data_IF_964675514367
#
_entry.id   IF_964675514367
#
_cell.length_a   1.000
_cell.length_b   1.000
_cell.length_c   1.000
_cell.angle_alpha   90.00
_cell.angle_beta   90.00
_cell.angle_gamma   90.00
#
_symmetry.space_group_name_H-M   'P 1'
#
loop_
_entity.id
_entity.type
_entity.pdbx_description
1 polymer ?
#
# COMPACT_ATOMS: atom_id res chain seq x y z
N UNK A 1 4.92 0.82 18.06
CA UNK A 1 6.48 1.29 17.76
C UNK A 1 5.87 3.14 18.08
N UNK A 2 4.90 3.48 17.41
CA UNK A 2 4.39 4.94 17.88
C UNK A 2 4.42 5.53 15.89
N UNK A 3 3.58 6.19 15.70
CA UNK A 3 3.39 6.32 14.14
C UNK A 3 4.59 7.91 13.95
N UNK A 4 4.17 8.54 14.64
CA UNK A 4 4.63 9.84 14.24
C UNK A 4 6.47 9.97 15.14
N UNK A 5 6.98 9.19 15.66
CA UNK A 5 8.27 8.80 16.01
C UNK A 5 8.98 7.97 14.85
N UNK A 6 8.35 7.28 14.47
CA UNK A 6 8.76 5.98 13.36
C UNK A 6 8.88 7.37 12.07
N UNK A 7 8.30 7.82 11.81
CA UNK A 7 7.86 8.35 10.70
C UNK A 7 8.86 9.92 10.50
N UNK A 8 9.02 10.77 11.64
CA UNK A 8 9.78 11.12 11.59
C UNK A 8 11.59 10.68 11.52
N UNK A 9 12.37 9.29 11.99
CA UNK A 9 13.19 8.52 12.12
C UNK A 9 13.45 8.57 10.45
N UNK A 10 11.92 7.48 9.87
CA UNK A 10 12.25 7.24 8.55
C UNK A 10 12.24 8.54 7.85
N UNK A 11 12.09 9.43 7.76
CA UNK A 11 12.22 11.04 7.08
C UNK A 11 13.65 11.46 6.88
N UNK A 12 14.27 11.27 8.46
CA UNK A 12 15.77 11.66 8.28
C UNK A 12 16.15 10.59 7.89
N UNK A 13 15.97 9.64 7.67
CA UNK A 13 16.65 8.33 7.06
C UNK A 13 16.56 8.37 5.54
N UNK A 14 16.08 9.36 5.45
CA UNK A 14 15.63 9.57 3.52
C UNK A 14 14.89 9.02 2.85
N UNK A 15 13.49 8.32 3.59
CA UNK A 15 12.46 8.03 2.95
C UNK A 15 11.49 8.73 2.33
N UNK A 16 11.44 8.57 1.01
CA UNK A 16 10.66 8.87 -0.37
C UNK A 16 9.30 9.81 0.14
N UNK A 17 8.37 8.37 0.59
CA UNK A 17 7.16 8.57 0.66
C UNK A 17 6.74 7.83 1.64
N UNK A 18 5.74 8.43 2.56
CA UNK A 18 5.07 7.38 3.33
C UNK A 18 3.80 6.73 3.27
N UNK A 19 3.25 5.58 3.65
CA UNK A 19 1.41 4.90 3.19
C UNK A 19 1.03 4.53 4.55
N UNK A 20 -0.60 5.21 4.14
CA UNK A 20 -1.22 4.97 5.66
C UNK A 20 -2.72 4.15 5.25
N UNK A 21 -3.45 3.73 5.99
CA UNK A 21 -4.08 3.33 5.84
C UNK A 21 -6.00 4.13 6.02
N UNK A 22 -5.67 6.12 6.14
CA UNK A 22 -6.85 5.98 6.81
C UNK A 22 -6.51 8.17 6.62
N UNK A 23 -6.88 9.13 6.22
CA UNK A 23 -7.20 9.98 5.97
C UNK A 23 -6.61 10.56 7.65
N UNK A 24 -7.34 10.62 8.47
CA UNK A 24 -6.90 10.26 10.20
C UNK A 24 -5.33 10.24 10.64
N UNK A 25 -4.70 9.02 10.24
CA UNK A 25 -3.53 8.70 10.01
C UNK A 25 -2.19 9.94 9.74
N UNK A 26 -3.09 10.34 8.31
CA UNK A 26 -2.00 11.06 7.41
C UNK A 26 -2.13 12.43 7.79
N UNK A 27 -3.17 12.81 8.32
CA UNK A 27 -3.34 13.89 8.89
C UNK A 27 -2.52 14.31 10.19
N UNK A 28 -2.45 13.20 11.28
CA UNK A 28 -1.72 13.34 11.79
C UNK A 28 -0.29 13.27 11.56
N UNK A 29 0.04 12.57 10.71
CA UNK A 29 1.89 12.48 10.14
C UNK A 29 2.12 14.07 9.65
N UNK A 30 0.76 15.06 8.90
CA UNK A 30 1.34 15.84 8.49
C UNK A 30 0.99 17.21 9.77
N UNK A 31 0.22 17.15 10.90
CA UNK A 31 0.41 18.14 11.97
C UNK A 31 1.77 17.57 12.74
N UNK A 32 2.06 16.74 13.14
CA UNK A 32 3.28 16.06 13.35
C UNK A 32 4.62 16.38 12.74
N UNK A 33 4.61 17.30 11.58
CA UNK A 33 5.61 17.79 10.54
C UNK A 33 6.42 17.07 9.23
N UNK A 34 5.33 15.91 9.30
CA UNK A 34 5.88 15.26 8.00
C UNK A 34 6.05 15.76 6.75
N UNK A 35 6.74 16.11 5.83
CA UNK A 35 6.59 16.92 4.60
C UNK A 35 7.10 16.16 3.49
N UNK A 36 7.22 14.97 3.71
CA UNK A 36 7.16 13.91 2.46
C UNK A 36 5.97 13.52 2.09
N UNK A 37 5.89 13.18 0.60
CA UNK A 37 4.66 11.97 -0.18
C UNK A 37 3.66 11.60 0.91
N UNK A 38 2.51 11.64 0.94
CA UNK A 38 1.97 10.94 1.74
C UNK A 38 0.51 9.99 0.86
N UNK A 39 0.53 8.41 0.77
CA UNK A 39 -0.18 7.66 -0.14
C UNK A 39 -1.25 7.27 1.06
N UNK A 40 -2.44 7.41 0.81
CA UNK A 40 -3.48 6.34 1.60
C UNK A 40 -3.77 5.32 0.50
N UNK A 41 -3.43 3.72 1.24
CA UNK A 41 -3.64 2.38 0.01
C UNK A 41 -5.02 1.71 0.30
N UNK A 42 -5.92 2.62 0.80
CA UNK A 42 -7.23 1.64 0.88
C UNK A 42 -8.08 2.86 0.49
N UNK A 43 -9.50 2.70 0.99
CA UNK A 43 -10.65 3.85 0.77
C UNK A 43 -10.31 4.92 1.51
N UNK A 44 -10.84 5.91 1.34
CA UNK A 44 -11.18 7.02 1.71
C UNK A 44 -12.28 7.67 1.04
N UNK A 45 -13.28 8.15 1.78
CA UNK A 45 -14.95 8.54 1.39
C UNK A 45 -14.44 9.74 0.55
N UNK A 46 -15.22 9.87 -0.60
CA UNK A 46 -15.44 10.72 -1.41
C UNK A 46 -15.83 12.26 -0.96
N UNK A 47 -16.19 12.03 0.36
CA UNK A 47 -16.54 13.62 0.88
C UNK A 47 -15.48 13.83 1.64
N UNK A 48 -14.08 13.29 1.69
CA UNK A 48 -13.09 13.97 2.48
C UNK A 48 -12.27 14.27 0.90
N UNK A 49 -12.64 14.84 -0.56
CA UNK A 49 -12.31 15.78 -1.20
C UNK A 49 -11.13 17.10 -1.14
N UNK A 50 -12.09 17.52 -0.13
CA UNK A 50 -11.15 18.74 0.19
C UNK A 50 -9.76 18.52 0.84
N UNK A 51 -10.05 17.89 2.26
CA UNK A 51 -9.14 17.47 3.29
C UNK A 51 -8.11 16.93 2.83
N UNK A 52 -8.42 16.11 1.37
CA UNK A 52 -7.32 15.43 1.35
C UNK A 52 -6.48 16.27 0.35
N UNK A 53 -7.06 16.70 -0.15
CA UNK A 53 -6.49 18.09 -1.61
C UNK A 53 -5.33 19.40 -0.14
N UNK A 54 -6.19 19.97 0.81
CA UNK A 54 -5.54 20.51 1.82
C UNK A 54 -4.30 20.32 2.39
N UNK A 55 -4.55 18.55 2.71
CA UNK A 55 -3.44 18.37 3.82
C UNK A 55 -2.91 17.87 2.22
N UNK A 56 -2.49 18.25 0.95
CA UNK A 56 -1.90 17.17 0.52
C UNK A 56 -1.15 15.24 0.12
N UNK A 57 -2.28 14.76 0.40
CA UNK A 57 -2.69 13.50 0.68
C UNK A 57 -3.10 12.74 -0.46
N UNK A 58 -2.49 12.01 -1.05
CA UNK A 58 -2.60 11.08 -1.99
C UNK A 58 -3.58 9.74 -1.85
N UNK A 59 -4.39 9.43 -2.62
CA UNK A 59 -5.77 8.02 -2.01
C UNK A 59 -5.52 7.33 -3.11
N UNK A 60 -5.83 5.77 -2.95
CA UNK A 60 -5.78 4.89 -4.01
C UNK A 60 -7.06 4.82 -4.67
N UNK A 61 -6.73 5.21 -5.64
CA UNK A 61 -8.05 4.83 -6.94
C UNK A 61 -7.95 3.27 -7.63
N UNK A 62 -9.50 2.79 -7.12
CA UNK A 62 -9.26 1.13 -7.25
C UNK A 62 -11.03 0.92 -8.48
N UNK A 63 -11.71 1.82 -8.53
CA UNK A 63 -12.77 1.55 -9.50
C UNK A 63 -13.77 2.92 -10.24
N UNK A 64 -13.89 2.85 -11.00
CA UNK A 64 -14.50 3.59 -12.36
C UNK A 64 -15.60 4.43 -11.65
N UNK A 65 -16.36 3.86 -10.76
CA UNK A 65 -17.45 4.19 -9.58
C UNK A 65 -17.02 5.35 -8.48
N UNK A 66 -15.86 5.20 -7.65
CA UNK A 66 -15.26 5.71 -6.85
C UNK A 66 -14.47 6.54 -7.55
N UNK A 67 -13.45 6.45 -8.90
CA UNK A 67 -12.79 7.88 -9.47
C UNK A 67 -13.99 8.76 -9.68
N UNK A 68 -15.22 8.68 -10.33
CA UNK A 68 -16.17 9.06 -10.36
C UNK A 68 -16.45 10.15 -9.62
N UNK A 69 -17.44 9.48 -8.12
CA UNK A 69 -17.38 9.92 -6.66
C UNK A 69 -16.49 11.17 -6.20
N UNK A 70 -15.39 10.24 -6.24
CA UNK A 70 -14.13 11.40 -5.84
C UNK A 70 -13.80 12.91 -6.70
N UNK A 71 -14.05 12.20 -8.31
CA UNK A 71 -13.96 13.76 -8.94
C UNK A 71 -14.86 14.85 -8.39
N UNK A 72 -16.27 13.97 -8.82
CA UNK A 72 -17.25 14.74 -8.37
C UNK A 72 -17.27 15.51 -6.96
N UNK A 73 -16.86 15.03 -5.94
CA UNK A 73 -17.03 15.85 -4.67
C UNK A 73 -15.61 17.10 -4.60
N UNK A 74 -14.65 16.45 -5.69
CA UNK A 74 -13.40 17.03 -5.54
C UNK A 74 -13.79 19.04 -6.53
N UNK A 75 -14.21 18.59 -7.68
CA UNK A 75 -14.89 19.69 -8.62
C UNK A 75 -16.28 20.57 -7.92
N UNK A 76 -16.67 19.89 -7.10
CA UNK A 76 -17.69 20.20 -5.85
C UNK A 76 -17.28 21.41 -5.22
N UNK A 77 -15.91 21.02 -4.46
CA UNK A 77 -14.71 21.25 -3.71
C UNK A 77 -13.78 22.78 -4.10
N UNK A 78 -13.72 22.78 -5.68
CA UNK A 78 -12.98 23.60 -6.30
C UNK A 78 -11.85 23.27 -6.24
N UNK A 79 -11.19 21.78 -5.51
CA UNK A 79 -9.78 21.03 -5.98
C UNK A 79 -9.12 20.42 -6.86
N UNK A 80 -8.54 19.54 -6.96
CA UNK A 80 -8.11 18.67 -7.44
C UNK A 80 -7.19 17.19 -6.43
N UNK A 81 -7.89 15.86 -5.98
CA UNK A 81 -6.92 15.36 -5.46
C UNK A 81 -6.21 14.44 -6.47
N UNK A 82 -4.89 14.26 -5.56
CA UNK A 82 -4.20 13.48 -5.85
C UNK A 82 -4.42 12.05 -6.05
N UNK A 83 -4.53 11.38 -6.84
CA UNK A 83 -4.82 9.43 -6.77
C UNK A 83 -3.49 8.82 -7.36
N UNK A 84 -3.55 7.61 -6.73
CA UNK A 84 -2.46 6.71 -7.88
C UNK A 84 -3.68 5.07 -7.95
N UNK A 85 -3.25 4.72 -9.51
CA UNK A 85 -4.18 3.78 -9.77
C UNK A 85 -3.90 2.62 -9.19
N UNK A 86 -4.90 1.73 -8.71
CA UNK A 86 -4.86 0.43 -7.98
C UNK A 86 -4.82 -0.68 -9.02
N UNK A 87 -4.03 -1.19 -8.96
CA UNK A 87 -4.27 -2.08 -10.62
C UNK A 87 -4.38 -3.39 -9.50
N UNK A 88 -5.10 -4.67 -9.61
CA UNK A 88 -5.68 -5.83 -8.99
C UNK A 88 -5.09 -6.84 -10.14
N UNK A 89 -3.71 -7.19 -10.15
CA UNK A 89 -3.33 -8.44 -10.92
C UNK A 89 -3.67 -10.11 -10.33
N UNK A 90 -4.36 -9.99 -9.20
CA UNK A 90 -4.50 -11.28 -8.48
C UNK A 90 -4.89 -11.04 -6.83
N UNK A 91 -4.36 -9.67 -6.10
CA UNK A 91 -4.47 -10.26 -4.48
C UNK A 91 -5.88 -10.44 -4.42
N UNK A 92 -7.25 -10.20 -5.26
CA UNK A 92 -8.22 -9.63 -4.93
C UNK A 92 -9.15 -9.13 -3.82
N UNK A 93 -8.34 -7.79 -3.44
CA UNK A 93 -8.74 -7.18 -2.06
C UNK A 93 -9.47 -5.54 -3.21
N UNK A 94 -9.09 -4.93 -3.83
CA UNK A 94 -8.84 -3.68 -4.42
C UNK A 94 -8.50 -3.32 -5.78
N UNK A 95 -9.24 -2.98 -6.52
CA UNK A 95 -8.11 -2.70 -7.52
C UNK A 95 -8.76 -3.03 -9.23
N UNK A 96 -8.49 -2.16 -9.92
CA UNK A 96 -9.07 -2.70 -11.33
C UNK A 96 -8.61 -4.04 -11.73
N UNK A 97 -9.26 -4.49 -12.13
CA UNK A 97 -9.03 -6.48 -12.04
C UNK A 97 -8.78 -7.09 -13.60
N UNK A 98 -7.07 -6.52 -13.63
CA UNK A 98 -7.10 -7.06 -15.19
C UNK A 98 -6.92 -8.42 -15.63
N UNK A 99 -6.86 -9.38 -14.72
CA UNK A 99 -6.93 -10.79 -14.83
C UNK A 99 -8.46 -11.34 -15.59
N UNK A 100 -9.34 -10.56 -15.43
CA UNK A 100 -10.55 -10.52 -16.16
C UNK A 100 -10.82 -10.60 -17.56
N UNK A 101 -10.20 -9.53 -17.94
CA UNK A 101 -10.11 -8.21 -19.05
C UNK A 101 -9.25 -7.31 -19.48
N UNK A 102 -7.77 -7.43 -19.40
CA UNK A 102 -7.14 -6.73 -19.88
C UNK A 102 -7.21 -4.95 -20.88
N UNK A 103 -7.72 -5.93 -21.97
CA UNK A 103 -8.32 -4.91 -23.05
C UNK A 103 -9.30 -4.05 -22.26
N UNK A 104 -10.62 -4.63 -21.86
CA UNK A 104 -11.56 -3.51 -20.94
C UNK A 104 -11.04 -2.71 -19.81
N UNK A 105 -9.95 -3.26 -18.84
CA UNK A 105 -9.94 -2.48 -18.69
C UNK A 105 -8.60 -1.47 -18.38
N UNK A 106 -7.71 -1.61 -19.62
CA UNK A 106 -7.05 -0.53 -20.18
C UNK A 106 -7.86 0.75 -20.45
N UNK A 107 -9.05 0.44 -21.14
CA UNK A 107 -10.10 1.32 -21.47
C UNK A 107 -10.86 1.82 -20.42
N UNK A 108 -11.13 1.43 -19.52
CA UNK A 108 -11.12 2.05 -18.16
C UNK A 108 -10.33 2.77 -17.60
N UNK A 109 -9.33 2.46 -17.65
CA UNK A 109 -7.98 2.88 -16.61
C UNK A 109 -7.69 4.62 -17.21
N UNK A 110 -7.78 4.37 -18.86
CA UNK A 110 -7.64 5.57 -19.91
C UNK A 110 -8.72 6.71 -19.39
N UNK A 111 -9.71 6.07 -19.66
CA UNK A 111 -11.06 6.86 -19.41
C UNK A 111 -10.73 8.00 -18.29
N UNK A 112 -10.58 7.62 -16.57
CA UNK A 112 -9.93 7.90 -15.66
C UNK A 112 -8.96 9.32 -16.04
N UNK A 113 -8.26 9.54 -16.75
CA UNK A 113 -7.26 10.45 -17.38
C UNK A 113 -8.53 11.96 -17.44
N UNK A 114 -9.07 11.59 -18.27
CA UNK A 114 -10.33 12.72 -18.44
C UNK A 114 -11.06 13.08 -17.25
N UNK A 115 -10.99 13.11 -16.02
CA UNK A 115 -11.76 12.93 -14.85
C UNK A 115 -11.39 14.62 -14.39
N UNK A 116 -12.01 15.79 -14.66
CA UNK A 116 -11.45 16.81 -14.06
C UNK A 116 -10.86 17.14 -12.67
N UNK A 117 -11.93 16.75 -11.47
CA UNK A 117 -11.61 16.44 -10.20
C UNK A 117 -9.60 15.97 -9.57
N UNK A 118 -9.64 15.07 -10.63
CA UNK A 118 -8.56 13.88 -10.50
C UNK A 118 -7.08 14.69 -11.06
N UNK A 119 -6.00 14.17 -10.20
CA UNK A 119 -4.72 14.52 -10.70
C UNK A 119 -3.98 12.41 -10.31
N UNK A 120 -3.70 11.94 -11.45
CA UNK A 120 -2.81 10.95 -11.58
C UNK A 120 -1.88 10.43 -11.41
N UNK A 121 -1.40 10.78 -10.43
CA UNK A 121 0.31 10.68 -9.80
C UNK A 121 1.23 9.11 -9.76
N UNK A 122 0.48 8.55 -10.00
CA UNK A 122 1.37 7.18 -9.92
C UNK A 122 0.21 5.80 -10.11
N UNK A 123 0.85 4.52 -10.26
CA UNK A 123 0.27 3.33 -10.58
C UNK A 123 0.48 2.18 -9.70
N UNK A 124 -0.01 1.13 -9.28
CA UNK A 124 0.86 0.59 -8.36
C UNK A 124 -0.15 -1.03 -8.11
N UNK A 125 0.62 -1.75 -7.56
CA UNK A 125 0.03 -2.87 -7.73
C UNK A 125 0.58 -3.82 -6.07
N UNK A 126 -0.30 -4.84 -5.27
CA UNK A 126 0.36 -5.11 -4.49
C UNK A 126 0.30 -6.75 -4.38
N UNK A 127 1.96 -7.54 -3.87
CA UNK A 127 1.42 -9.08 -4.66
C UNK A 127 0.62 -10.33 -3.16
N UNK A 128 0.12 -11.11 -3.91
CA UNK A 128 -1.05 -11.64 -2.74
C UNK A 128 0.21 -12.30 -1.80
N UNK A 129 1.41 -13.43 -2.79
CA UNK A 129 1.93 -14.19 -1.65
C UNK A 129 3.52 -14.61 -1.79
N UNK A 130 3.84 -12.78 -2.35
CA UNK A 130 5.30 -12.85 -2.42
C UNK A 130 6.38 -13.41 -1.37
N UNK A 131 5.79 -13.59 -0.08
CA UNK A 131 6.06 -13.89 0.62
C UNK A 131 6.72 -15.46 1.38
N UNK A 132 5.95 -16.31 -0.01
CA UNK A 132 6.04 -17.39 0.63
C UNK A 132 7.02 -18.27 -0.23
N UNK A 133 7.59 -19.59 -0.16
CA UNK A 133 8.26 -19.84 -0.74
C UNK A 133 7.65 -21.59 -1.39
N UNK A 134 6.66 -21.79 -1.34
CA UNK A 134 5.97 -22.53 -2.36
C UNK A 134 5.75 -22.54 -3.31
N UNK A 135 5.97 -23.74 -4.34
CA UNK A 135 6.10 -23.65 -5.85
C UNK A 135 4.63 -22.60 -6.74
N UNK A 136 3.61 -23.16 -6.13
CA UNK A 136 2.51 -22.51 -6.40
C UNK A 136 2.26 -21.45 -6.64
N UNK A 137 3.04 -20.26 -5.02
CA UNK A 137 2.62 -19.42 -5.04
C UNK A 137 4.01 -18.38 -5.26
N UNK A 138 5.09 -19.27 -5.52
CA UNK A 138 5.94 -18.01 -6.34
C UNK A 138 5.52 -17.99 -7.72
N UNK A 139 5.14 -19.14 -8.74
CA UNK A 139 4.61 -19.04 -9.96
C UNK A 139 3.93 -18.01 -9.78
N UNK A 140 2.81 -17.60 -8.73
CA UNK A 140 1.93 -17.20 -9.06
C UNK A 140 2.31 -15.67 -8.53
N UNK A 141 3.01 -15.55 -8.21
CA UNK A 141 3.84 -13.90 -7.67
C UNK A 141 4.65 -13.64 -8.97
N UNK A 142 5.34 -14.06 -9.46
CA UNK A 142 6.17 -14.35 -11.06
C UNK A 142 4.75 -14.04 -12.14
N UNK A 143 3.27 -14.58 -12.04
CA UNK A 143 2.92 -14.27 -13.06
C UNK A 143 1.82 -12.43 -12.89
N UNK A 144 1.82 -12.22 -11.36
CA UNK A 144 1.55 -10.78 -11.17
C UNK A 144 2.32 -9.75 -11.42
N UNK A 145 3.84 -9.89 -11.42
CA UNK A 145 4.78 -8.92 -11.67
C UNK A 145 4.38 -8.39 -13.45
N UNK A 146 4.68 -9.25 -14.73
CA UNK A 146 4.50 -9.19 -15.86
C UNK A 146 3.12 -8.35 -16.01
N UNK A 147 2.17 -9.17 -15.61
CA UNK A 147 1.26 -8.75 -16.18
C UNK A 147 0.36 -7.08 -15.60
N UNK A 148 1.47 -6.84 -14.18
CA UNK A 148 0.89 -5.20 -13.98
C UNK A 148 2.51 -4.51 -14.75
N UNK A 149 3.42 -4.81 -15.22
CA UNK A 149 4.01 -4.06 -16.14
C UNK A 149 3.40 -4.06 -17.57
N UNK A 150 2.79 -4.89 -18.09
CA UNK A 150 1.93 -4.65 -19.40
C UNK A 150 0.65 -3.60 -19.05
N UNK A 151 0.33 -3.65 -17.80
CA UNK A 151 -0.67 -2.18 -17.67
C UNK A 151 0.23 -1.27 -18.02
N UNK A 152 1.30 -0.64 -17.28
CA UNK A 152 2.04 0.21 -17.04
C UNK A 152 2.66 0.81 -18.77
N UNK A 153 3.42 -0.23 -18.91
CA UNK A 153 4.04 -0.38 -20.03
C UNK A 153 2.68 0.21 -21.36
N UNK A 154 1.44 -0.43 -21.72
CA UNK A 154 0.03 0.17 -22.36
C UNK A 154 -0.28 1.54 -22.29
N UNK A 155 -0.53 1.96 -21.06
CA UNK A 155 -0.70 3.34 -20.94
C UNK A 155 0.17 4.30 -20.62
N UNK A 156 1.32 4.03 -20.23
CA UNK A 156 2.65 4.81 -21.63
C UNK A 156 2.51 4.88 -22.84
N UNK A 157 2.28 3.77 -23.58
CA UNK A 157 2.08 3.94 -24.84
C UNK A 157 1.10 4.71 -25.80
N UNK A 158 -0.13 4.90 -24.75
CA UNK A 158 -1.17 5.16 -25.12
C UNK A 158 -0.96 6.99 -24.88
N UNK A 159 0.25 7.19 -24.65
CA UNK A 159 0.33 8.74 -24.24
C UNK A 159 -0.49 9.22 -22.78
N UNK A 160 -1.04 7.85 -21.75
CA UNK A 160 -0.86 8.08 -20.34
C UNK A 160 0.44 8.92 -19.29
N UNK A 161 0.19 9.54 -18.57
CA UNK A 161 1.12 9.94 -17.56
C UNK A 161 1.20 9.12 -16.64
N UNK A 162 1.87 7.94 -16.20
CA UNK A 162 1.28 7.11 -15.01
C UNK A 162 2.20 7.75 -14.08
N UNK A 163 3.17 8.43 -13.83
CA UNK A 163 3.20 8.93 -12.64
C UNK A 163 4.37 8.12 -12.15
N UNK A 164 4.46 7.98 -10.62
CA UNK A 164 5.17 6.92 -9.94
C UNK A 164 4.89 5.67 -10.05
N UNK A 165 5.38 4.69 -10.25
CA UNK A 165 5.32 3.28 -10.68
C UNK A 165 5.87 2.63 -9.19
N UNK A 166 4.61 1.86 -8.81
CA UNK A 166 5.40 0.76 -7.41
C UNK A 166 4.60 -0.47 -7.26
N UNK A 167 5.10 -1.37 -6.66
CA UNK A 167 4.26 -2.82 -6.75
C UNK A 167 5.23 -3.39 -5.65
N UNK A 168 6.52 -3.61 -5.04
CA UNK A 168 6.89 -4.38 -4.27
C UNK A 168 6.66 -3.79 -2.79
N UNK A 169 5.81 -4.97 -2.07
CA UNK A 169 6.08 -4.94 -0.52
C UNK A 169 7.26 -5.28 -0.09
N UNK A 170 7.23 -5.69 1.26
CA UNK A 170 8.27 -6.36 2.26
C UNK A 170 9.01 -6.95 1.66
N UNK A 171 8.10 -8.11 1.63
CA UNK A 171 8.86 -9.77 0.62
C UNK A 171 9.52 -9.45 -0.81
N UNK A 172 8.82 -8.74 -1.69
CA UNK A 172 8.76 -8.76 -3.27
C UNK A 172 10.41 -7.33 -3.21
N UNK A 173 10.31 -6.43 -2.36
CA UNK A 173 11.56 -5.75 -2.45
C UNK A 173 12.98 -6.51 -1.85
N UNK A 174 13.03 -7.48 -1.47
CA UNK A 174 13.92 -8.05 -1.04
C UNK A 174 14.27 -9.45 -1.66
N UNK A 175 13.44 -10.10 -2.01
CA UNK A 175 13.48 -11.36 -3.08
C UNK A 175 13.48 -11.25 -4.44
N UNK A 176 13.25 -9.91 -5.06
CA UNK A 176 13.13 -9.49 -6.70
C UNK A 176 13.17 -8.22 -6.49
N UNK A 177 14.95 -7.43 -6.00
CA UNK A 177 15.35 -6.15 -6.38
C UNK A 177 14.84 -5.82 -7.65
N UNK A 178 14.66 -6.43 -8.85
CA UNK A 178 14.44 -6.06 -10.45
C UNK A 178 13.12 -5.68 -10.48
N UNK A 179 12.39 -5.79 -9.31
CA UNK A 179 10.82 -5.80 -9.60
C UNK A 179 10.54 -4.23 -9.07
N UNK A 180 11.90 -3.04 -8.21
CA UNK A 180 11.40 -2.13 -7.27
C UNK A 180 10.93 -0.78 -8.16
N UNK A 181 10.96 -1.03 -9.21
CA UNK A 181 10.42 0.26 -10.20
C UNK A 181 10.77 1.39 -9.46
N UNK A 182 10.10 2.47 -9.28
CA UNK A 182 10.20 3.95 -8.92
C UNK A 182 10.35 4.03 -7.72
N UNK A 183 9.86 2.93 -7.04
CA UNK A 183 9.45 3.17 -5.55
C UNK A 183 8.92 1.94 -4.87
N UNK A 184 9.75 1.24 -3.50
CA UNK A 184 9.33 0.56 -2.92
C UNK A 184 8.28 0.46 -1.68
N UNK A 185 7.36 -0.48 -1.16
CA UNK A 185 6.75 -0.40 0.22
C UNK A 185 7.26 -1.25 1.09
N UNK A 186 8.20 -0.48 2.10
CA UNK A 186 8.52 -1.13 3.08
C UNK A 186 7.73 -1.37 4.31
N UNK A 187 7.33 -2.08 4.73
CA UNK A 187 6.77 -2.39 5.97
C UNK A 187 6.91 -2.85 7.12
N UNK A 188 6.77 -4.40 7.23
CA UNK A 188 7.11 -4.92 8.60
C UNK A 188 8.61 -5.16 8.62
N UNK A 189 9.58 -4.85 7.67
CA UNK A 189 10.90 -5.06 7.25
C UNK A 189 11.57 -3.75 7.63
N UNK A 190 10.76 -2.57 7.76
CA UNK A 190 11.12 -1.50 8.87
C UNK A 190 11.43 -1.62 10.33
N UNK A 191 10.81 -2.70 10.80
CA UNK A 191 10.87 -2.91 12.17
C UNK A 191 12.28 -4.01 12.95
N UNK A 192 12.43 -4.58 11.52
CA UNK A 192 13.42 -5.58 11.45
C UNK A 192 12.93 -7.04 11.44
N UNK A 193 11.40 -7.45 11.40
CA UNK A 193 11.18 -8.38 11.33
C UNK A 193 10.75 -9.40 10.16
N UNK A 194 11.16 -10.60 9.29
CA UNK A 194 10.79 -11.04 8.32
C UNK A 194 9.74 -10.89 8.02
N UNK A 195 9.09 -11.22 6.70
CA UNK A 195 7.99 -10.69 5.73
C UNK A 195 7.06 -12.06 6.15
N UNK A 196 7.50 -13.05 6.67
CA UNK A 196 6.45 -14.93 6.64
C UNK A 196 7.67 -15.15 7.64
N UNK A 197 7.29 -16.58 7.97
CA UNK A 197 8.05 -17.76 8.85
C UNK A 197 9.03 -18.88 7.55
N UNK A 198 8.36 -18.04 6.19
CA UNK A 198 9.35 -19.29 4.91
C UNK A 198 10.19 -18.29 4.70
N UNK A 199 10.44 -17.16 4.73
CA UNK A 199 11.51 -16.28 4.21
C UNK A 199 12.72 -15.52 5.24
N UNK A 200 13.61 -15.77 5.19
CA UNK A 200 13.96 -15.66 6.34
C UNK A 200 15.52 -14.54 5.89
N UNK A 201 15.76 -13.56 6.55
CA UNK A 201 17.03 -12.44 6.43
C UNK A 201 17.41 -11.95 7.17
N UNK A 202 18.88 -12.41 7.31
CA UNK A 202 19.54 -12.53 8.92
C UNK A 202 20.22 -11.07 8.97
N UNK A 203 20.14 -10.05 7.72
CA UNK A 203 20.62 -8.50 7.75
C UNK A 203 19.29 -7.91 8.61
N UNK A 204 18.31 -8.58 9.19
CA UNK A 204 16.93 -7.80 9.48
C UNK A 204 17.15 -7.79 11.52
N UNK A 205 16.70 -6.69 12.24
CA UNK A 205 17.02 -6.64 13.10
C UNK A 205 15.78 -6.38 13.97
N UNK A 206 14.98 -6.63 14.99
CA UNK A 206 14.29 -5.96 15.43
C UNK A 206 14.53 -5.03 16.09
N UNK A 207 13.60 -3.74 16.38
CA UNK A 207 14.05 -2.62 16.74
C UNK A 207 12.95 -2.69 17.82
N UNK A 208 12.63 -3.46 18.37
CA UNK A 208 11.47 -3.31 19.55
C UNK A 208 11.23 -4.74 20.18
N UNK A 209 11.80 -4.39 21.94
CA UNK A 209 11.77 -5.87 22.87
C UNK A 209 10.02 -5.67 23.69
N UNK A 210 9.33 -7.05 23.92
CA UNK A 210 8.51 -6.74 24.75
C UNK A 210 8.90 -7.46 26.19
N UNK A 211 9.12 -7.00 27.21
CA UNK A 211 9.31 -7.26 28.44
C UNK A 211 8.35 -7.57 29.61
N UNK A 212 7.93 -8.90 30.34
CA UNK A 212 7.39 -8.43 31.32
C UNK A 212 7.99 -9.24 32.60
N UNK A 213 7.45 -8.42 33.62
CA UNK A 213 7.81 -9.43 35.11
C UNK A 213 6.73 -10.21 35.23
N UNK A 214 7.13 -11.86 35.68
CA UNK A 214 6.01 -12.36 36.30
C UNK A 214 5.75 -12.17 37.68
N UNK A 215 4.70 -11.77 38.22
CA UNK A 215 4.48 -11.45 39.39
C UNK A 215 3.64 -12.55 40.73
N UNK A 216 3.37 -13.46 39.76
CA UNK A 216 2.88 -14.43 40.41
C UNK A 216 3.05 -15.75 39.32
N UNK A 217 3.11 -16.61 39.90
CA UNK A 217 3.01 -18.35 39.42
C UNK A 217 2.06 -18.68 39.99
N UNK A 218 0.83 -19.62 39.19
CA UNK A 218 0.16 -20.76 39.36
C UNK A 218 0.21 -21.85 38.95
N UNK A 219 0.96 -23.17 39.52
CA UNK A 219 1.13 -24.16 39.03
C UNK A 219 -0.37 -24.69 39.42
N UNK A 220 -0.95 -24.74 37.93
CA UNK A 220 -2.33 -26.24 37.94
C UNK A 220 -1.70 -27.42 37.57
N UNK A 221 -1.89 -28.24 38.47
CA UNK A 221 -1.95 -30.12 38.08
C UNK A 221 -3.09 -30.47 37.36
N UNK A 222 -2.85 -31.57 36.76
CA UNK A 222 -3.49 -32.01 35.55
C UNK A 222 -4.72 -32.76 36.12
N UNK A 223 -4.88 -32.74 37.46
CA UNK A 223 -6.00 -33.48 38.43
C UNK A 223 -6.73 -32.47 39.31
N UNK A 224 -6.56 -31.23 39.43
CA UNK A 224 -7.68 -30.15 39.63
C UNK A 224 -8.78 -30.16 39.19
N UNK A 225 -9.17 -30.14 38.38
CA UNK A 225 -10.87 -30.24 37.73
C UNK A 225 -11.46 -28.42 37.75
N UNK A 226 -10.29 -27.63 37.70
CA UNK A 226 -10.79 -26.67 37.99
C UNK A 226 -10.45 -25.88 36.26
N UNK A 227 -11.85 -25.48 36.17
CA UNK A 227 -12.38 -24.45 34.49
C UNK A 227 -11.57 -23.22 35.12
N UNK A 228 -11.40 -22.65 34.33
CA UNK A 228 -11.49 -21.11 34.44
C UNK A 228 -12.92 -20.18 34.68
N UNK A 229 -13.23 -19.22 35.15
CA UNK A 229 -14.61 -18.78 35.31
C UNK A 229 -14.77 -18.28 33.90
#
# INVERSE_FOLDING_TARGET
HGDTTIAHALQQAGAAAFAVSSLGEGRHLRRSGITKPILILGFADPSYAAALAENDIATACFSTEYAQALSAAAVKAGVKVKVHLKIDTGMGRIGFAVRSGFAETIRELEALYALPGLNICGVFQHFAVADSVEPDDERYTDEQHPLFAQVVERLRADGCPVGTVHCANSAAQLRHPEWRHDMTRAGIILYGLDPSNEVHFPALQPVMSLTAEATAFWAFSATSGMAWP
#
